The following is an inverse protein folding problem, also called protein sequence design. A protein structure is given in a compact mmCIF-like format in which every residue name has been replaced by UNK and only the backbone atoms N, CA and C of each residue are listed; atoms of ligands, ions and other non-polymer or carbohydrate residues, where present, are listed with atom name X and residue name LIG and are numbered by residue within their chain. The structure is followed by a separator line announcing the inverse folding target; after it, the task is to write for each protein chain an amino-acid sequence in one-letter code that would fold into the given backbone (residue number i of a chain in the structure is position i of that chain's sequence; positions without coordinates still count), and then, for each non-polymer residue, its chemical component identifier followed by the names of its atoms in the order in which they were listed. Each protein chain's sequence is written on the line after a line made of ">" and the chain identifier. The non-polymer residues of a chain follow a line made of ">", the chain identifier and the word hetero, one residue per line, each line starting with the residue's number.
data_IF_741945074524
#
_entry.id   IF_741945074524
#
_cell.length_a   1.000
_cell.length_b   1.000
_cell.length_c   1.000
_cell.angle_alpha   90.00
_cell.angle_beta   90.00
_cell.angle_gamma   90.00
#
_symmetry.space_group_name_H-M   'P 1'
#
loop_
_entity.id
_entity.type
_entity.pdbx_description
1 polymer ?
#
# COMPACT_ATOMS: atom_id res chain seq x y z
N UNK A 1 20.98 -1.99 -15.02
CA UNK A 1 22.16 -1.89 -13.88
C UNK A 1 21.39 -1.01 -12.33
N UNK A 2 21.40 -2.19 -11.39
CA UNK A 2 20.88 -1.88 -10.30
C UNK A 2 21.92 -1.25 -9.88
N UNK A 3 21.92 0.14 -9.49
CA UNK A 3 22.97 0.99 -8.30
C UNK A 3 22.43 0.48 -7.53
N UNK A 4 23.29 -0.44 -6.87
CA UNK A 4 23.16 -0.11 -4.99
C UNK A 4 23.68 1.13 -4.09
N UNK A 5 22.59 1.78 -3.26
CA UNK A 5 22.60 2.34 -2.80
C UNK A 5 23.26 2.06 -1.60
N UNK A 6 24.19 2.65 -1.42
CA UNK A 6 25.73 2.55 -0.64
C UNK A 6 25.76 3.49 0.82
N UNK A 7 25.64 2.57 1.78
CA UNK A 7 25.38 2.86 3.18
C UNK A 7 26.06 3.89 3.66
N UNK A 8 26.80 4.66 2.94
CA UNK A 8 27.62 5.89 3.10
C UNK A 8 26.97 6.98 2.27
N UNK A 9 26.46 6.75 1.35
CA UNK A 9 25.47 8.01 0.62
C UNK A 9 24.36 8.03 1.32
N UNK A 10 23.58 7.08 1.80
CA UNK A 10 22.36 7.34 2.78
C UNK A 10 22.94 8.34 4.06
N UNK A 11 23.78 8.16 4.57
CA UNK A 11 24.64 8.71 5.85
C UNK A 11 24.73 10.48 5.67
N UNK A 12 25.28 10.34 4.63
CA UNK A 12 25.59 11.62 4.03
C UNK A 12 24.64 12.54 3.74
N UNK A 13 23.19 12.34 3.22
CA UNK A 13 22.21 12.84 3.08
C UNK A 13 21.41 13.45 4.77
N UNK A 14 21.56 12.92 5.79
CA UNK A 14 20.82 13.18 7.34
C UNK A 14 20.95 14.53 7.81
N UNK A 15 22.27 15.42 7.21
CA UNK A 15 22.28 16.49 7.67
C UNK A 15 21.45 17.69 7.88
N UNK A 16 20.19 17.53 7.65
CA UNK A 16 18.59 18.62 7.34
C UNK A 16 18.19 18.41 8.82
N UNK A 17 18.63 19.72 10.06
CA UNK A 17 17.56 19.94 11.18
C UNK A 17 16.24 20.06 10.27
N UNK A 18 15.01 19.54 11.07
CA UNK A 18 13.87 19.90 10.39
C UNK A 18 12.94 19.55 11.94
N UNK A 19 12.02 21.40 11.67
CA UNK A 19 11.10 21.07 12.72
C UNK A 19 10.26 20.15 13.12
N UNK A 20 9.87 19.69 14.52
CA UNK A 20 9.09 18.62 14.57
C UNK A 20 7.48 19.09 14.58
N UNK A 21 6.61 18.88 13.72
CA UNK A 21 5.04 18.20 13.71
C UNK A 21 4.96 17.10 14.37
N UNK A 22 4.32 17.21 15.45
CA UNK A 22 3.54 15.35 15.75
C UNK A 22 2.76 14.86 14.63
N UNK A 23 3.29 13.37 14.77
CA UNK A 23 2.26 12.71 13.72
C UNK A 23 0.80 12.47 14.18
N UNK A 24 0.10 12.46 13.07
CA UNK A 24 -1.47 12.29 13.29
C UNK A 24 -1.82 11.29 14.24
N UNK A 25 -2.15 11.30 14.82
CA UNK A 25 -3.20 9.76 15.45
C UNK A 25 -3.98 9.25 14.63
N UNK A 26 -4.35 8.19 14.06
CA UNK A 26 -5.70 7.43 13.67
C UNK A 26 -6.98 7.95 14.25
N UNK A 27 -7.53 8.63 13.80
CA UNK A 27 -9.32 8.77 14.10
C UNK A 27 -10.20 7.28 14.18
N UNK A 28 -10.61 7.10 15.30
CA UNK A 28 -11.46 5.53 15.38
C UNK A 28 -12.85 6.16 13.90
N UNK A 29 -12.69 5.37 13.07
CA UNK A 29 -13.81 4.90 12.32
C UNK A 29 -15.05 4.70 13.17
N UNK A 30 -15.77 5.54 13.69
CA UNK A 30 -17.21 5.36 14.37
C UNK A 30 -17.78 4.86 13.36
N UNK A 31 -19.17 4.42 13.77
CA UNK A 31 -20.36 3.94 12.84
C UNK A 31 -20.55 5.56 12.67
N UNK A 32 -21.52 5.81 11.22
CA UNK A 32 -21.59 6.98 10.71
C UNK A 32 -20.70 7.38 10.10
N UNK A 33 -19.34 7.58 10.36
CA UNK A 33 -18.33 8.53 9.52
C UNK A 33 -18.22 8.79 8.40
N UNK A 34 -18.28 10.26 8.01
CA UNK A 34 -18.38 10.82 6.53
C UNK A 34 -17.31 10.79 5.77
N UNK A 35 -16.69 10.05 4.76
CA UNK A 35 -15.89 10.77 3.58
C UNK A 35 -16.38 11.41 2.54
N UNK A 36 -15.75 12.58 2.63
CA UNK A 36 -16.17 13.27 0.91
C UNK A 36 -14.91 13.53 0.36
N UNK A 37 -15.26 13.02 -0.72
CA UNK A 37 -14.29 13.28 -1.51
C UNK A 37 -14.86 15.10 -2.17
N UNK A 38 -13.33 15.29 -2.17
CA UNK A 38 -13.52 17.27 -2.81
C UNK A 38 -12.41 17.56 -4.12
N UNK A 39 -12.50 18.67 -4.42
CA UNK A 39 -11.36 19.33 -4.98
C UNK A 39 -10.45 19.84 -3.81
N UNK A 40 -9.29 19.98 -3.69
CA UNK A 40 -8.31 20.57 -2.74
C UNK A 40 -7.19 20.93 -3.15
N UNK A 41 -6.06 21.47 -2.31
CA UNK A 41 -5.05 22.33 -2.77
C UNK A 41 -3.84 21.64 -1.66
N UNK A 42 -3.12 21.67 -2.47
CA UNK A 42 -1.73 20.77 -1.18
C UNK A 42 -0.49 21.87 -1.42
N UNK A 43 0.29 22.31 -0.45
CA UNK A 43 1.57 23.21 -0.77
C UNK A 43 2.40 22.24 -0.86
N UNK A 44 3.22 21.50 -2.18
CA UNK A 44 4.21 20.80 -1.82
C UNK A 44 5.52 21.05 -1.43
N UNK A 45 6.37 20.14 -0.89
CA UNK A 45 7.55 20.31 -0.50
C UNK A 45 8.22 21.18 -1.76
N UNK A 46 9.10 22.07 -1.64
CA UNK A 46 9.93 23.27 -2.84
C UNK A 46 8.91 23.77 -3.84
N UNK A 47 7.73 22.68 -3.77
CA UNK A 47 6.70 24.40 -4.70
C UNK A 47 6.44 25.75 -4.26
N UNK A 48 6.71 26.49 -5.53
CA UNK A 48 6.39 27.99 -5.19
C UNK A 48 4.92 28.10 -4.99
N UNK A 49 3.47 27.42 -5.44
CA UNK A 49 2.57 27.32 -5.15
C UNK A 49 1.56 26.16 -4.96
N UNK A 50 0.43 26.31 -4.73
CA UNK A 50 0.10 25.33 -3.87
C UNK A 50 -0.52 24.51 -5.53
N UNK A 51 -0.20 23.46 -5.24
CA UNK A 51 -1.19 22.20 -6.37
C UNK A 51 -2.34 21.68 -6.09
N UNK A 52 -3.11 22.13 -7.32
CA UNK A 52 -4.59 21.32 -7.35
C UNK A 52 -5.07 20.29 -7.11
N UNK A 53 -5.56 19.63 -5.99
CA UNK A 53 -5.50 18.24 -5.94
C UNK A 53 -7.18 17.87 -5.54
N UNK A 54 -7.25 17.03 -5.30
CA UNK A 54 -8.44 15.75 -4.73
C UNK A 54 -8.10 15.28 -3.43
N UNK A 55 -8.75 15.47 -2.22
CA UNK A 55 -8.66 15.05 -1.03
C UNK A 55 -9.97 14.26 -0.94
N UNK A 56 -9.65 13.28 0.45
CA UNK A 56 -10.95 13.12 1.13
C UNK A 56 -10.92 13.93 2.97
N UNK A 57 -11.95 14.65 2.73
CA UNK A 57 -12.34 15.58 3.95
C UNK A 57 -11.09 16.65 4.53
N UNK A 58 -10.47 17.30 3.14
CA UNK A 58 -9.72 17.91 3.35
C UNK A 58 -8.13 17.98 3.26
N UNK A 59 -7.73 16.76 3.60
CA UNK A 59 -6.44 16.26 3.94
C UNK A 59 -5.68 15.65 2.96
N UNK A 60 -4.70 15.08 2.84
CA UNK A 60 -3.82 14.53 2.14
C UNK A 60 -2.76 13.95 2.91
N UNK A 61 -2.69 12.89 3.28
CA UNK A 61 -3.21 11.70 3.20
C UNK A 61 -4.87 12.10 3.39
N UNK A 62 -5.92 11.36 3.22
CA UNK A 62 -7.31 11.55 3.94
C UNK A 62 -7.40 10.46 5.30
N UNK A 63 -8.18 11.03 5.84
CA UNK A 63 -8.31 10.69 7.66
C UNK A 63 -7.66 9.01 7.59
N UNK A 64 -6.94 9.11 8.45
CA UNK A 64 -6.72 7.92 8.95
C UNK A 64 -7.47 6.92 9.84
N UNK A 65 -8.21 6.43 9.22
CA UNK A 65 -9.33 5.48 9.69
C UNK A 65 -8.96 4.63 10.67
N UNK A 66 -9.62 3.90 11.94
CA UNK A 66 -9.48 2.91 12.66
C UNK A 66 -10.64 1.97 12.79
N UNK A 67 -10.56 0.97 12.49
CA UNK A 67 -11.83 -0.45 13.10
C UNK A 67 -11.45 -1.18 13.75
N UNK A 68 -12.70 -2.20 14.05
CA UNK A 68 -11.68 -3.34 14.87
C UNK A 68 -12.19 -4.55 13.96
N UNK A 69 -11.25 -5.66 14.37
CA UNK A 69 -11.44 -7.03 13.98
C UNK A 69 -12.87 -7.80 13.94
N UNK A 70 -13.59 -8.10 12.85
CA UNK A 70 -14.80 -8.88 12.80
C UNK A 70 -16.29 -7.99 13.83
N UNK A 71 -15.87 -6.41 13.90
CA UNK A 71 -16.95 -5.22 14.27
C UNK A 71 -17.26 -4.70 13.01
N UNK A 72 -18.53 -4.38 12.61
CA UNK A 72 -19.03 -3.82 11.40
C UNK A 72 -18.71 -2.58 11.33
N UNK A 73 -18.32 -1.59 10.44
CA UNK A 73 -17.85 -0.42 10.01
C UNK A 73 -19.08 -0.24 8.78
N UNK A 74 -19.29 1.16 9.54
CA UNK A 74 -20.18 2.25 8.51
C UNK A 74 -19.81 2.97 8.82
N UNK A 75 -19.68 3.30 7.41
CA UNK A 75 -19.15 4.45 6.52
C UNK A 75 -20.20 5.20 5.15
N UNK A 76 -20.60 6.89 5.36
CA UNK A 76 -21.22 7.36 3.77
C UNK A 76 -20.02 7.89 3.66
N UNK A 77 -19.65 7.63 1.84
CA UNK A 77 -18.82 8.26 1.15
C UNK A 77 -20.08 9.71 0.14
N UNK A 78 -19.50 10.16 0.08
CA UNK A 78 -20.15 11.64 -0.24
C UNK A 78 -19.16 12.07 -1.58
N UNK A 79 -19.64 12.04 -2.35
CA UNK A 79 -18.81 12.84 -4.12
C UNK A 79 -19.27 14.28 -4.25
N UNK A 80 -18.28 15.00 -3.96
CA UNK A 80 -18.51 16.59 -4.13
C UNK A 80 -17.33 16.86 -5.08
N UNK A 81 -17.13 15.51 -6.43
CA UNK A 81 -16.05 16.55 -7.23
C UNK A 81 -17.09 16.74 -8.41
N UNK A 82 -16.41 16.84 -9.61
CA UNK A 82 -17.01 17.22 -10.56
C UNK A 82 -17.22 16.08 -11.46
N UNK A 83 -16.73 14.48 -11.41
CA UNK A 83 -16.35 13.69 -11.65
C UNK A 83 -17.33 12.42 -11.21
N UNK A 84 -17.22 11.07 -11.52
CA UNK A 84 -17.45 9.90 -11.07
C UNK A 84 -16.16 9.34 -10.24
N UNK A 85 -17.13 9.21 -8.95
CA UNK A 85 -15.90 8.60 -8.04
C UNK A 85 -16.53 7.51 -7.25
N UNK A 86 -15.59 6.61 -6.48
CA UNK A 86 -15.97 5.46 -5.76
C UNK A 86 -14.65 5.06 -4.84
N UNK A 87 -14.83 4.38 -3.64
CA UNK A 87 -13.64 3.57 -2.84
C UNK A 87 -13.46 2.38 -3.35
N UNK A 88 -12.67 1.71 -3.41
CA UNK A 88 -12.02 0.51 -2.82
C UNK A 88 -11.25 0.21 -2.04
N UNK A 89 -11.15 -0.70 -1.04
CA UNK A 89 -11.00 -1.12 0.08
C UNK A 89 -9.80 -1.88 -0.39
N UNK A 90 -8.47 -1.36 -0.33
CA UNK A 90 -7.54 -2.20 -1.11
C UNK A 90 -6.71 -3.22 0.09
N UNK A 91 -6.75 -4.57 -0.10
CA UNK A 91 -6.43 -5.80 0.72
C UNK A 91 -7.47 -6.05 1.54
N UNK A 92 -8.69 -5.72 2.09
CA UNK A 92 -9.59 -6.48 2.51
C UNK A 92 -10.53 -7.10 1.90
N UNK A 93 -10.81 -8.45 2.54
CA UNK A 93 -11.54 -9.30 2.17
C UNK A 93 -12.93 -9.03 2.71
N UNK A 94 -13.39 -8.54 2.10
CA UNK A 94 -14.72 -7.56 2.47
C UNK A 94 -16.14 -8.37 1.60
N UNK A 95 -17.13 -8.32 1.91
CA UNK A 95 -18.40 -8.85 0.85
C UNK A 95 -18.45 -7.50 -0.58
N UNK A 96 -18.51 -8.49 -1.80
CA UNK A 96 -18.58 -8.21 -2.97
C UNK A 96 -19.04 -6.98 -3.55
N UNK A 97 -20.08 -6.54 -3.00
CA UNK A 97 -20.87 -5.58 -3.39
C UNK A 97 -20.19 -4.57 -2.60
N UNK A 98 -19.34 -4.42 -1.68
CA UNK A 98 -18.51 -3.15 -1.07
C UNK A 98 -16.66 -3.03 -1.75
N UNK A 99 -17.03 -3.69 -2.57
CA UNK A 99 -14.99 -3.57 -3.02
C UNK A 99 -15.07 -2.25 -4.09
N UNK A 100 -16.46 -1.61 -4.57
CA UNK A 100 -15.94 -0.09 -4.70
C UNK A 100 -15.24 -0.39 -6.27
N UNK A 101 -15.63 -1.51 -7.26
CA UNK A 101 -15.59 -1.11 -8.43
C UNK A 101 -16.04 -0.77 -9.65
N UNK A 102 -16.41 0.31 -10.33
CA UNK A 102 -17.42 0.49 -11.25
C UNK A 102 -17.58 -0.18 -12.37
N UNK A 103 -18.97 -0.82 -12.29
CA UNK A 103 -19.13 -1.80 -13.36
C UNK A 103 -18.71 -2.89 -13.50
N UNK A 104 -18.45 -3.39 -11.75
CA UNK A 104 -18.32 -4.66 -11.63
C UNK A 104 -19.24 -4.97 -10.20
N UNK A 105 -18.63 -4.55 -9.46
CA UNK A 105 -19.80 -4.43 -7.80
C UNK A 105 -20.01 -3.43 -7.59
N UNK A 106 -20.44 -2.26 -7.86
CA UNK A 106 -21.35 -1.48 -7.93
C UNK A 106 -21.09 -0.17 -8.90
N UNK A 107 -21.92 0.24 -8.73
CA UNK A 107 -22.05 1.80 -9.68
C UNK A 107 -21.37 2.59 -9.86
N UNK A 108 -20.29 3.52 -10.54
CA UNK A 108 -19.51 5.12 -9.75
C UNK A 108 -20.55 6.10 -9.03
N UNK A 109 -19.91 6.77 -8.34
CA UNK A 109 -21.04 7.59 -7.53
C UNK A 109 -20.98 8.90 -8.04
N UNK A 110 -22.08 9.41 -8.65
CA UNK A 110 -22.17 10.51 -9.32
C UNK A 110 -22.04 12.31 -8.70
N UNK A 111 -21.20 13.10 -8.95
CA UNK A 111 -21.09 14.77 -8.65
C UNK A 111 -22.43 14.61 -7.61
N UNK A 112 -22.50 15.16 -6.44
CA UNK A 112 -23.15 15.58 -5.17
C UNK A 112 -24.10 14.33 -5.16
N UNK A 113 -23.92 13.21 -5.22
CA UNK A 113 -23.93 12.00 -4.77
C UNK A 113 -23.55 11.45 -3.56
N UNK A 114 -23.71 10.14 -2.86
CA UNK A 114 -22.92 9.48 -2.10
C UNK A 114 -23.32 8.17 -1.73
N UNK A 115 -22.64 7.03 -1.22
CA UNK A 115 -22.59 5.48 -1.36
C UNK A 115 -22.74 5.28 0.43
N UNK A 116 -23.25 4.39 0.71
CA UNK A 116 -23.39 3.99 2.23
C UNK A 116 -22.33 2.61 2.32
N UNK A 117 -21.26 2.39 2.65
CA UNK A 117 -20.29 1.39 2.63
C UNK A 117 -20.60 0.79 4.39
N UNK A 118 -21.58 -0.49 4.00
CA UNK A 118 -20.88 -1.20 5.57
C UNK A 118 -20.42 -2.55 5.24
N UNK A 119 -19.55 -3.04 6.28
CA UNK A 119 -18.42 -3.93 6.00
C UNK A 119 -17.74 -4.61 7.47
N UNK A 120 -18.13 -5.88 7.16
CA UNK A 120 -16.93 -6.14 8.83
C UNK A 120 -15.71 -7.33 8.41
N UNK A 121 -14.81 -6.10 8.93
CA UNK A 121 -13.07 -6.48 8.09
C UNK A 121 -12.88 -8.12 8.77
N UNK A 122 -12.51 -9.03 8.19
CA UNK A 122 -12.28 -10.35 8.94
C UNK A 122 -10.88 -10.19 9.25
N UNK A 123 -9.86 -9.63 8.73
CA UNK A 123 -8.56 -9.75 9.23
C UNK A 123 -7.96 -8.08 10.30
N UNK A 124 -6.95 -8.75 11.13
CA UNK A 124 -6.37 -7.14 11.26
C UNK A 124 -5.45 -6.65 10.66
N UNK A 125 -4.71 -5.26 10.93
CA UNK A 125 -3.57 -5.22 9.28
C UNK A 125 -4.10 -3.60 9.23
N UNK A 126 -3.08 -3.41 8.28
CA UNK A 126 -2.44 -2.02 7.55
C UNK A 126 -3.54 -2.43 6.49
N UNK A 127 -4.40 -1.06 5.65
CA UNK A 127 -5.27 -1.79 4.45
C UNK A 127 -5.20 -0.02 4.14
N UNK A 128 -5.66 0.57 2.92
CA UNK A 128 -5.59 1.57 2.55
C UNK A 128 -7.20 1.94 1.79
N UNK A 129 -7.77 3.02 1.54
CA UNK A 129 -8.48 3.30 0.19
C UNK A 129 -8.64 4.08 -0.68
N UNK A 130 -8.99 4.22 -2.06
CA UNK A 130 -8.62 4.98 -2.70
C UNK A 130 -9.74 4.79 -4.22
N UNK A 131 -9.94 5.42 -4.76
CA UNK A 131 -10.66 5.23 -6.35
C UNK A 131 -10.05 4.03 -6.95
N UNK A 132 -10.57 3.28 -7.79
CA UNK A 132 -9.83 2.18 -8.76
C UNK A 132 -9.29 2.37 -9.14
N UNK A 133 -7.91 2.00 -9.21
CA UNK A 133 -6.38 2.78 -9.80
C UNK A 133 -6.56 2.63 -11.57
N UNK A 134 -7.79 2.65 -12.17
CA UNK A 134 -7.86 2.25 -13.81
C UNK A 134 -8.92 3.26 -14.85
N UNK A 135 -8.46 3.80 -15.42
CA UNK A 135 -9.17 4.44 -16.07
C UNK A 135 -9.98 5.72 -15.70
N UNK A 136 -10.68 6.29 -15.84
CA UNK A 136 -11.12 8.04 -15.15
C UNK A 136 -10.55 7.94 -13.83
N UNK A 137 -10.42 7.25 -13.34
CA UNK A 137 -10.37 6.91 -11.68
C UNK A 137 -8.87 7.21 -11.31
N UNK A 138 -7.93 6.45 -11.86
CA UNK A 138 -6.58 6.55 -11.66
C UNK A 138 -5.87 7.59 -11.55
N UNK A 139 -6.49 9.14 -12.09
CA UNK A 139 -6.17 10.55 -12.24
C UNK A 139 -6.49 10.61 -10.88
N UNK A 140 -7.96 10.16 -10.38
CA UNK A 140 -8.13 10.84 -8.72
C UNK A 140 -7.07 10.59 -7.82
N UNK A 141 -6.34 9.08 -8.03
CA UNK A 141 -5.47 8.69 -6.79
C UNK A 141 -3.91 9.34 -7.12
N UNK A 142 -4.22 9.89 -8.31
CA UNK A 142 -2.10 10.58 -8.64
C UNK A 142 -2.97 11.99 -7.84
N UNK A 143 -4.24 12.47 -7.83
CA UNK A 143 -4.43 13.72 -7.38
C UNK A 143 -4.51 13.71 -6.00
N UNK A 144 -4.31 12.49 -5.19
CA UNK A 144 -3.73 12.85 -3.81
C UNK A 144 -5.48 11.98 -3.35
N UNK A 145 -5.90 11.87 -3.78
CA UNK A 145 -7.42 11.23 -3.12
C UNK A 145 -7.39 9.55 -2.22
N UNK A 146 -6.79 9.22 -1.65
CA UNK A 146 -6.35 7.82 -0.70
C UNK A 146 -6.01 8.98 0.29
N UNK A 147 -6.26 7.55 1.58
CA UNK A 147 -6.02 7.27 2.89
C UNK A 147 -5.74 5.82 3.67
N UNK A 148 -5.50 6.12 4.69
CA UNK A 148 -5.23 4.71 5.42
C UNK A 148 -6.08 3.75 6.45
N UNK A 149 -6.70 3.10 6.37
CA UNK A 149 -8.09 2.18 7.17
C UNK A 149 -6.73 0.79 7.86
N UNK A 150 -6.19 1.16 9.33
CA UNK A 150 -5.63 0.26 10.10
C UNK A 150 -7.15 -0.34 10.92
N UNK A 151 -6.95 -1.78 10.83
CA UNK A 151 -8.02 -2.86 11.70
C UNK A 151 -6.84 -2.95 12.46
N UNK A 152 -7.73 -2.62 14.16
CA UNK A 152 -6.89 -3.62 15.15
C UNK A 152 -7.36 -4.86 15.37
N UNK A 153 -5.65 -5.58 15.71
CA UNK A 153 -5.93 -6.51 15.97
C UNK A 153 -6.63 -6.94 17.70
N UNK A 154 -7.99 -7.72 18.00
CA UNK A 154 -8.05 -8.42 18.91
C UNK A 154 -7.85 -7.88 20.47
N UNK A 155 -5.83 -8.21 20.69
CA UNK A 155 -5.44 -7.82 21.61
C UNK A 155 -4.11 -7.00 20.62
N UNK A 156 -4.00 -5.58 21.56
CA UNK A 156 -3.25 -4.67 20.85
C UNK A 156 -1.88 -5.19 21.35
N UNK A 157 -0.81 -5.45 20.00
CA UNK A 157 0.24 -5.23 20.41
C UNK A 157 1.23 -4.24 21.20
N UNK A 158 2.10 -5.20 21.67
CA UNK A 158 2.92 -4.28 22.84
C UNK A 158 4.09 -2.87 21.65
N UNK A 159 3.38 -2.51 21.91
CA UNK A 159 4.25 -1.22 21.09
C UNK A 159 3.80 0.36 22.11
N UNK A 160 5.04 0.98 21.91
CA UNK A 160 4.66 2.37 22.29
C UNK A 160 4.14 3.48 21.80
N UNK A 161 4.80 3.37 20.35
CA UNK A 161 3.81 4.02 19.19
C UNK A 161 3.97 3.42 17.98
N UNK A 162 2.66 3.66 17.22
CA UNK A 162 1.84 3.27 16.52
C UNK A 162 2.11 4.20 15.13
N UNK A 163 2.63 4.21 14.16
CA UNK A 163 2.91 5.52 13.16
C UNK A 163 2.90 5.02 11.80
N UNK A 164 2.13 5.98 11.18
CA UNK A 164 1.43 5.75 9.41
C UNK A 164 3.02 6.52 8.64
N UNK A 165 3.07 5.84 7.53
CA UNK A 165 4.03 7.09 6.66
C UNK A 165 3.48 6.05 5.39
N UNK A 166 3.10 7.51 4.75
CA UNK A 166 2.41 7.48 3.54
C UNK A 166 3.12 7.31 2.30
N UNK A 167 4.00 6.87 1.43
CA UNK A 167 4.58 7.29 0.79
C UNK A 167 3.78 7.54 -0.33
N UNK A 168 4.59 9.32 -1.16
CA UNK A 168 3.65 9.24 -2.35
C UNK A 168 4.69 9.64 -3.39
N UNK A 169 4.04 10.43 -4.69
CA UNK A 169 4.87 10.94 -5.99
C UNK A 169 4.42 11.58 -6.82
N UNK A 170 4.61 12.87 -6.75
CA UNK A 170 3.73 14.03 -7.50
C UNK A 170 4.81 14.55 -8.67
N UNK A 171 4.31 14.20 -9.78
CA UNK A 171 4.56 15.00 -11.51
C UNK A 171 4.26 15.80 -11.09
N UNK A 172 4.73 17.04 -11.20
CA UNK A 172 4.34 18.53 -11.14
C UNK A 172 5.26 19.50 -12.49
N UNK A 173 4.47 19.92 -13.18
CA UNK A 173 4.82 20.80 -14.48
C UNK A 173 5.40 22.07 -13.79
N UNK A 174 5.74 22.78 -15.25
CA UNK A 174 6.21 23.88 -14.32
C UNK A 174 5.32 25.20 -13.98
N UNK A 175 3.71 24.62 -14.52
CA UNK A 175 3.04 25.77 -13.95
C UNK A 175 2.75 25.35 -12.24
N UNK A 176 2.83 24.21 -11.70
CA UNK A 176 2.99 24.01 -10.29
C UNK A 176 2.11 23.22 -10.06
N UNK A 177 1.32 22.36 -11.30
CA UNK A 177 0.13 21.40 -11.32
C UNK A 177 0.70 20.18 -11.57
N UNK A 178 -0.57 18.86 -11.38
CA UNK A 178 0.16 17.81 -11.74
C UNK A 178 -0.29 17.58 -12.45
N UNK A 179 0.95 16.76 -13.50
CA UNK A 179 1.20 16.12 -14.87
C UNK A 179 0.01 15.64 -15.20
N UNK A 180 -0.30 15.45 -16.47
CA UNK A 180 -1.16 14.27 -16.96
C UNK A 180 -0.37 12.92 -17.42
N UNK A 181 -0.33 11.93 -17.34
CA UNK A 181 0.58 10.72 -18.01
C UNK A 181 0.09 10.96 -19.63
N UNK A 182 1.47 10.31 -20.06
CA UNK A 182 2.36 9.82 -19.77
C UNK A 182 3.34 11.07 -19.77
N UNK A 183 4.25 10.17 -18.60
CA UNK A 183 5.09 11.81 -18.11
C UNK A 183 6.86 10.92 -18.15
N UNK A 184 7.14 11.91 -19.12
CA UNK A 184 8.57 11.08 -19.74
C UNK A 184 10.13 11.47 -19.30
N UNK A 185 9.73 12.81 -18.68
CA UNK A 185 10.71 13.65 -18.46
C UNK A 185 11.45 14.46 -17.11
N UNK A 186 9.82 14.17 -15.76
CA UNK A 186 10.11 15.30 -15.02
C UNK A 186 10.62 13.75 -13.59
N UNK A 187 11.31 14.36 -12.77
CA UNK A 187 12.06 13.80 -11.49
C UNK A 187 10.57 13.99 -10.48
N UNK A 188 9.87 13.24 -9.85
CA UNK A 188 8.56 13.51 -9.06
C UNK A 188 8.98 14.11 -7.97
N UNK A 189 8.63 14.88 -7.12
CA UNK A 189 8.53 15.21 -5.67
C UNK A 189 7.82 14.62 -4.94
N UNK A 190 8.75 13.46 -3.93
CA UNK A 190 8.44 12.50 -3.36
C UNK A 190 8.10 13.13 -1.90
N UNK A 191 6.93 12.70 -1.44
CA UNK A 191 6.75 12.75 0.08
C UNK A 191 5.79 11.77 0.65
N UNK A 192 6.40 12.02 2.01
CA UNK A 192 5.95 10.72 3.44
C UNK A 192 4.30 11.81 3.98
N UNK A 193 3.43 11.52 4.14
CA UNK A 193 2.45 11.95 4.71
C UNK A 193 1.92 13.56 4.11
N UNK A 194 2.21 13.27 2.89
CA UNK A 194 2.46 15.11 2.32
C UNK A 194 3.88 15.94 2.60
N UNK A 195 4.42 15.20 3.36
CA UNK A 195 5.96 16.47 4.32
C UNK A 195 7.16 15.85 3.23
N UNK A 196 7.91 16.28 3.01
CA UNK A 196 9.26 15.81 2.40
C UNK A 196 9.90 15.43 3.33
N UNK A 197 9.50 14.87 4.38
CA UNK A 197 10.42 14.13 5.64
C UNK A 197 9.69 14.18 6.71
N UNK A 198 9.84 12.91 7.68
CA UNK A 198 9.10 12.75 9.21
C UNK A 198 10.45 12.50 9.79
N UNK A 199 10.41 13.11 10.86
CA UNK A 199 11.25 12.89 12.27
C UNK A 199 10.39 12.14 13.18
N UNK A 200 11.16 11.00 13.47
CA UNK A 200 10.66 10.13 14.35
C UNK A 200 11.73 9.79 15.70
N UNK A 201 11.21 9.95 16.85
CA UNK A 201 11.83 10.57 18.33
C UNK A 201 11.85 8.89 18.82
N UNK A 202 12.72 8.57 19.15
CA UNK A 202 12.73 7.05 20.25
C UNK A 202 13.24 7.45 21.58
N UNK A 203 12.90 6.90 22.32
CA UNK A 203 13.21 6.82 23.26
C UNK A 203 14.29 5.64 23.86
N UNK A 204 14.93 5.29 24.79
CA UNK A 204 15.73 4.25 24.89
C UNK A 204 14.77 3.32 25.24
N UNK A 205 14.69 2.26 24.75
CA UNK A 205 13.79 0.88 24.70
C UNK A 205 12.57 1.30 24.62
N UNK A 206 12.12 2.39 23.57
CA UNK A 206 10.79 2.36 22.86
C UNK A 206 10.37 1.42 22.12
N UNK A 207 9.62 0.73 21.94
CA UNK A 207 9.11 -0.02 20.71
C UNK A 207 8.29 0.78 20.06
N UNK A 208 8.58 1.07 18.61
CA UNK A 208 7.73 1.83 17.58
C UNK A 208 7.14 0.76 16.46
N UNK A 209 5.94 0.46 16.21
CA UNK A 209 5.46 0.08 15.14
C UNK A 209 5.55 0.91 14.02
N UNK A 210 6.25 1.01 12.18
CA UNK A 210 5.92 1.96 11.57
C UNK A 210 5.42 1.23 10.48
N UNK A 211 4.05 1.58 9.84
CA UNK A 211 3.31 0.86 9.28
C UNK A 211 3.72 1.85 7.30
N UNK A 212 3.73 1.44 6.77
CA UNK A 212 4.91 1.70 5.10
C UNK A 212 3.32 1.86 4.39
N UNK A 213 3.11 2.20 3.66
CA UNK A 213 1.89 1.84 2.68
C UNK A 213 2.60 3.01 1.09
N UNK A 214 2.65 2.45 0.48
CA UNK A 214 3.29 3.12 -1.33
C UNK A 214 1.81 3.47 -1.75
N UNK A 215 1.24 4.87 -1.55
CA UNK A 215 0.33 4.94 -2.40
C UNK A 215 0.97 5.68 -3.79
N UNK A 216 2.11 5.54 -4.25
CA UNK A 216 2.20 6.07 -5.73
C UNK A 216 1.80 5.06 -6.43
N UNK A 217 1.42 6.11 -7.67
CA UNK A 217 0.19 5.11 -9.01
C UNK A 217 0.99 4.31 -9.21
N UNK A 218 2.43 4.26 -9.63
CA UNK A 218 3.40 3.73 -10.92
C UNK A 218 5.01 3.47 -10.57
N UNK A 219 5.19 3.53 -9.02
CA UNK A 219 6.08 3.42 -8.57
C UNK A 219 6.21 2.23 -7.88
N UNK A 220 7.54 1.66 -7.75
CA UNK A 220 7.99 0.83 -6.90
C UNK A 220 9.15 1.53 -5.90
N UNK A 221 8.91 1.21 -4.51
CA UNK A 221 9.05 2.11 -3.42
C UNK A 221 10.59 1.55 -2.90
N UNK A 222 11.58 1.63 -3.70
CA UNK A 222 12.59 0.95 -3.35
C UNK A 222 13.23 1.52 -1.61
N UNK A 223 12.76 0.86 -0.62
CA UNK A 223 13.02 1.21 0.80
C UNK A 223 14.85 0.91 1.07
N UNK A 224 15.96 1.80 1.71
CA UNK A 224 16.62 1.56 1.87
C UNK A 224 16.64 1.88 3.89
N UNK A 225 16.70 1.31 4.80
CA UNK A 225 16.72 1.68 6.41
C UNK A 225 18.26 1.10 6.94
N UNK A 226 18.68 2.30 7.33
CA UNK A 226 20.15 2.46 7.49
C UNK A 226 20.14 3.15 8.68
N UNK A 227 21.36 2.27 9.59
CA UNK A 227 21.80 2.60 10.59
C UNK A 227 20.58 2.58 12.30
N UNK A 228 19.92 1.46 12.20
CA UNK A 228 18.88 0.93 13.36
C UNK A 228 18.28 -0.60 12.16
N UNK A 229 17.98 -1.45 13.54
CA UNK A 229 17.68 -2.28 13.35
C UNK A 229 16.00 -2.24 12.96
N UNK A 230 15.31 -3.44 12.09
CA UNK A 230 13.88 -3.49 12.05
C UNK A 230 13.57 -4.84 11.76
N UNK A 231 12.14 -5.30 12.10
CA UNK A 231 11.92 -6.73 12.21
C UNK A 231 10.50 -6.16 11.55
N UNK A 232 10.34 -6.82 10.40
CA UNK A 232 9.39 -7.05 9.77
C UNK A 232 7.82 -7.80 10.28
N UNK A 233 6.99 -7.72 10.38
CA UNK A 233 5.95 -8.30 11.23
C UNK A 233 4.72 -8.53 10.62
N UNK A 234 4.45 -7.92 9.19
CA UNK A 234 3.21 -8.23 8.46
C UNK A 234 3.77 -7.44 7.00
N UNK A 235 2.72 -8.11 6.23
CA UNK A 235 3.08 -7.39 4.80
C UNK A 235 1.73 -7.67 3.88
N UNK A 236 1.32 -6.48 3.19
CA UNK A 236 -0.12 -6.34 2.95
C UNK A 236 -1.03 -6.65 3.85
N UNK A 237 -0.96 -6.07 5.24
CA UNK A 237 -1.93 -6.27 5.93
C UNK A 237 -2.09 -7.43 6.80
N UNK A 238 -1.29 -8.45 6.30
CA UNK A 238 -1.41 -9.12 7.05
C UNK A 238 -0.01 -10.15 7.70
N UNK A 239 -0.10 -10.75 9.43
CA UNK A 239 0.98 -11.30 9.60
C UNK A 239 2.26 -11.84 8.97
N UNK A 240 3.06 -12.03 9.07
CA UNK A 240 4.12 -12.89 8.68
C UNK A 240 4.14 -13.91 9.76
N UNK A 241 4.49 -15.43 8.87
CA UNK A 241 4.27 -16.63 9.76
C UNK A 241 5.45 -16.35 10.92
N UNK A 242 6.68 -15.96 10.53
CA UNK A 242 7.65 -15.57 11.49
C UNK A 242 8.27 -13.88 11.44
N UNK A 243 8.92 -13.25 12.45
CA UNK A 243 8.97 -12.19 12.19
C UNK A 243 10.42 -12.03 11.38
N UNK A 244 11.00 -11.43 10.48
CA UNK A 244 12.44 -11.17 10.02
C UNK A 244 12.74 -9.85 9.79
N UNK A 245 14.49 -10.10 9.85
CA UNK A 245 15.05 -8.55 9.32
C UNK A 245 14.53 -8.35 7.70
N UNK A 246 14.78 -7.08 7.72
CA UNK A 246 14.49 -7.17 5.78
C UNK A 246 16.01 -7.48 5.82
N UNK A 247 16.04 -8.01 4.23
CA UNK A 247 17.53 -8.43 3.42
C UNK A 247 18.08 -7.09 2.91
N UNK A 248 19.43 -7.30 3.49
CA UNK A 248 20.07 -5.92 3.75
C UNK A 248 19.83 -4.52 4.59
N UNK A 249 19.01 -4.57 4.98
CA UNK A 249 18.00 -3.13 5.37
C UNK A 249 17.08 -2.97 4.23
N UNK A 250 16.60 -3.79 3.01
CA UNK A 250 15.54 -3.00 1.75
C UNK A 250 14.46 -3.91 1.92
N UNK A 251 13.64 -3.18 1.62
CA UNK A 251 12.12 -3.28 1.88
C UNK A 251 11.09 -2.89 0.45
N UNK A 252 11.06 -3.29 -1.08
CA UNK A 252 10.78 -2.97 -1.86
C UNK A 252 8.80 -2.71 -1.57
N UNK A 253 8.26 -2.04 -1.62
CA UNK A 253 7.11 -1.89 -2.09
C UNK A 253 6.42 -1.81 -3.15
N UNK A 254 5.73 -2.44 -4.01
CA UNK A 254 5.02 -2.12 -5.44
C UNK A 254 3.53 -0.99 -4.52
N UNK A 255 3.53 -0.59 -6.36
CA UNK A 255 2.39 0.85 -5.83
C UNK A 255 1.12 -0.46 -4.97
N UNK A 256 0.78 0.18 -4.20
CA UNK A 256 -0.37 -0.38 -3.17
C UNK A 256 -0.37 -1.29 -1.56
N UNK A 257 1.62 -1.74 -2.11
CA UNK A 257 2.13 -2.55 -1.28
C UNK A 257 2.38 -1.48 -0.01
N UNK A 258 1.88 -2.40 1.10
CA UNK A 258 2.54 -2.33 2.72
C UNK A 258 3.28 -3.10 3.43
N UNK A 259 3.97 -2.12 4.55
CA UNK A 259 5.06 -3.40 5.41
C UNK A 259 4.80 -3.01 6.69
N UNK A 260 4.33 -3.76 7.69
CA UNK A 260 4.50 -3.11 8.92
C UNK A 260 5.94 -3.75 9.44
N UNK A 261 6.75 -2.74 10.04
CA UNK A 261 8.16 -3.33 11.10
C UNK A 261 7.96 -2.64 12.30
N UNK A 262 9.00 -2.91 12.98
CA UNK A 262 8.66 -2.43 14.66
C UNK A 262 10.48 -2.47 14.74
N UNK A 263 10.46 -1.09 15.18
CA UNK A 263 11.70 -0.56 15.29
C UNK A 263 12.15 -0.56 17.57
N UNK A 264 12.57 -1.00 17.69
CA UNK A 264 13.15 -0.78 19.23
C UNK A 264 14.10 0.58 19.46
N UNK A 265 13.97 1.29 20.37
CA UNK A 265 14.95 2.81 20.30
C UNK A 265 16.41 2.13 20.85
N UNK A 266 16.98 1.43 20.44
CA UNK A 266 18.57 1.12 20.62
C UNK A 266 19.29 2.06 19.88
N UNK A 267 19.09 3.27 19.46
CA UNK A 267 20.04 3.91 18.65
C UNK A 267 21.10 5.23 20.07
N UNK A 268 22.40 5.17 19.53
CA UNK A 268 23.25 5.65 20.02
C UNK A 268 23.25 7.21 20.17
N UNK A 269 23.08 7.89 21.06
CA UNK A 269 22.95 9.58 20.85
C UNK A 269 23.93 10.36 19.80
N UNK A 270 22.88 10.72 18.96
CA UNK A 270 24.07 11.73 17.80
C UNK A 270 24.25 10.71 16.62
N UNK A 271 23.27 9.41 16.97
CA UNK A 271 24.00 8.35 15.64
C UNK A 271 22.78 8.91 14.99
N UNK A 272 23.58 8.48 13.21
CA UNK A 272 22.47 8.83 12.15
C UNK A 272 21.62 7.42 11.99
N UNK A 273 20.24 7.65 11.65
CA UNK A 273 19.42 6.42 11.42
C UNK A 273 18.38 7.36 10.64
N UNK A 274 17.90 6.53 9.58
CA UNK A 274 16.85 6.61 8.75
C UNK A 274 16.09 5.72 7.62
N UNK A 275 14.99 5.92 6.74
CA UNK A 275 14.32 5.47 6.44
C UNK A 275 14.30 6.68 4.57
N UNK A 276 15.19 6.09 3.59
CA UNK A 276 15.22 6.44 2.73
C UNK A 276 14.80 5.95 1.37
N UNK A 277 14.16 6.23 0.05
CA UNK A 277 13.87 5.94 -1.17
C UNK A 277 15.05 6.32 -2.09
N UNK A 278 15.03 5.11 -3.15
CA UNK A 278 16.05 5.21 -4.06
C UNK A 278 14.89 5.36 -4.80
N UNK A 279 15.50 6.88 -5.55
CA UNK A 279 14.71 7.65 -6.95
C UNK A 279 15.70 7.61 -7.86
N UNK A 280 15.59 6.65 -9.26
CA UNK A 280 16.41 6.45 -9.98
C UNK A 280 17.79 7.10 -9.60
N UNK A 281 18.59 6.44 -8.61
CA UNK A 281 19.94 7.10 -8.23
C UNK A 281 20.39 7.93 -7.35
N UNK A 282 19.41 8.63 -7.21
CA UNK A 282 19.34 9.64 -5.96
C UNK A 282 18.60 9.63 -4.79
N UNK A 283 18.82 9.38 -3.56
CA UNK A 283 18.51 9.34 -2.60
C UNK A 283 17.65 10.29 -2.11
N UNK A 284 16.66 10.19 -1.44
CA UNK A 284 15.38 10.88 -0.54
C UNK A 284 15.08 10.48 0.61
N UNK A 285 15.63 10.85 1.45
CA UNK A 285 15.01 10.75 3.21
C UNK A 285 13.96 10.77 3.55
N UNK A 286 13.13 9.92 3.47
CA UNK A 286 11.42 9.77 3.82
C UNK A 286 11.31 10.12 5.82
N UNK A 287 12.31 9.71 6.19
CA UNK A 287 12.49 9.74 7.39
C UNK A 287 13.63 9.42 8.69
N UNK A 288 13.79 10.29 9.32
CA UNK A 288 14.65 10.34 10.16
C UNK A 288 14.19 9.92 11.60
N UNK A 289 15.19 9.06 12.26
CA UNK A 289 15.11 8.41 13.40
C UNK A 289 16.03 8.81 14.31
N UNK A 290 15.58 9.70 15.28
CA UNK A 290 16.66 10.40 16.66
C UNK A 290 16.11 9.64 18.06
N UNK A 291 17.77 9.17 18.29
CA UNK A 291 17.89 8.99 19.59
C UNK A 291 17.04 10.23 20.82
N UNK A 292 15.99 10.40 22.02
CA UNK A 292 15.84 11.10 22.29
C UNK A 292 16.52 11.33 23.68
N UNK A 293 16.75 12.19 24.24
CA UNK A 293 17.24 12.48 25.42
C UNK A 293 16.82 12.33 26.94
N UNK A 294 15.42 11.66 26.88
CA UNK A 294 14.51 10.96 27.40
C UNK A 294 14.97 9.84 28.63
N UNK A 295 14.62 9.77 29.71
CA UNK A 295 14.88 8.57 30.43
C UNK A 295 14.71 7.34 29.49
N UNK A 296 15.43 6.19 29.86
CA UNK A 296 14.72 4.82 29.46
C UNK A 296 13.58 4.48 29.81
N UNK A 297 12.31 4.07 28.55
CA UNK A 297 10.76 3.79 28.59
C UNK A 297 10.92 2.55 29.81
N UNK A 298 12.09 1.10 29.61
CA UNK A 298 12.03 0.15 30.07
C UNK A 298 13.56 -0.23 30.69
N UNK A 299 14.03 -1.35 31.62
CA UNK A 299 15.41 -1.41 31.75
C UNK A 299 16.10 -1.99 30.36
N UNK A 300 15.09 -2.41 29.85
CA UNK A 300 15.47 -3.44 27.86
C UNK A 300 14.45 -3.76 27.12
N UNK A 301 14.82 -3.85 25.99
CA UNK A 301 13.72 -3.86 24.92
C UNK A 301 13.28 -4.62 25.01
N UNK A 302 11.82 -4.85 24.85
CA UNK A 302 10.65 -5.46 24.70
C UNK A 302 11.43 -6.98 23.87
N UNK A 303 10.53 -8.24 24.19
CA UNK A 303 10.77 -9.47 23.04
C UNK A 303 10.17 -9.46 21.73
N UNK A 304 10.66 -10.20 21.30
CA UNK A 304 10.31 -10.34 19.32
C UNK A 304 8.89 -9.98 19.83
N UNK A 305 8.40 -9.47 18.90
CA UNK A 305 7.23 -8.78 18.22
C UNK A 305 6.11 -9.60 17.51
N UNK A 306 5.40 -10.83 17.71
CA UNK A 306 4.88 -11.65 16.71
C UNK A 306 3.04 -11.63 16.98
N UNK A 307 2.79 -11.18 15.69
CA UNK A 307 1.43 -10.87 15.55
C UNK A 307 0.42 -11.95 15.92
N UNK A 308 -0.88 -12.19 16.19
CA UNK A 308 -1.90 -13.36 16.16
C UNK A 308 -2.18 -13.86 14.13
N UNK A 309 -1.79 -14.65 14.21
CA UNK A 309 -2.01 -15.60 13.11
C UNK A 309 -3.24 -15.29 12.33
N UNK A 310 -3.41 -14.65 10.99
CA UNK A 310 -4.78 -14.32 10.26
C UNK A 310 -5.61 -14.99 10.20
N UNK A 311 -7.06 -15.21 10.02
CA UNK A 311 -7.62 -16.01 9.85
C UNK A 311 -7.94 -17.03 7.85
N UNK A 312 -6.67 -17.00 7.56
CA UNK A 312 -6.47 -17.69 6.70
C UNK A 312 -5.41 -19.01 6.65
N UNK A 313 -5.72 -19.63 5.47
CA UNK A 313 -5.08 -21.22 5.30
C UNK A 313 -3.86 -21.08 5.99
N UNK A 314 -3.27 -22.39 6.69
CA UNK A 314 -1.94 -22.98 7.27
C UNK A 314 -1.05 -23.38 6.20
N UNK A 315 -1.70 -24.67 5.61
CA UNK A 315 -1.10 -25.11 4.93
C UNK A 315 -2.11 -25.08 3.30
N UNK A 316 -1.75 -25.22 1.98
CA UNK A 316 -2.62 -25.05 0.39
C UNK A 316 -2.01 -26.63 0.09
N UNK A 317 -3.32 -26.86 -0.21
CA UNK A 317 -3.05 -28.47 -1.22
C UNK A 317 -2.90 -27.87 -2.69
N UNK A 318 -1.29 -27.62 -2.71
CA UNK A 318 -1.04 -27.33 -4.29
C UNK A 318 -1.24 -28.05 -5.44
N UNK A 319 -1.07 -29.19 -4.86
CA UNK A 319 -1.56 -30.49 -6.24
C UNK A 319 -2.53 -30.07 -6.33
N UNK A 320 -3.94 -29.67 -5.72
CA UNK A 320 -5.22 -29.38 -5.81
C UNK A 320 -5.56 -27.88 -6.34
N UNK A 321 -4.58 -27.15 -6.58
CA UNK A 321 -4.87 -25.90 -7.22
C UNK A 321 -5.12 -25.66 -9.16
N UNK A 322 -6.11 -25.32 -8.89
CA UNK A 322 -6.50 -24.88 -10.59
C UNK A 322 -5.38 -23.96 -11.60
N UNK A 323 -4.49 -24.40 -12.08
CA UNK A 323 -3.37 -23.77 -12.95
C UNK A 323 -4.31 -22.16 -13.77
N UNK A 324 -3.97 -21.37 -13.38
CA UNK A 324 -4.75 -19.82 -14.56
C UNK A 324 -3.16 -19.78 -14.64
N UNK A 325 -2.97 -19.49 -16.36
CA UNK A 325 -2.18 -18.96 -16.83
C UNK A 325 -2.42 -17.46 -17.07
N UNK A 326 -1.41 -16.07 -16.70
CA UNK A 326 -1.67 -14.78 -17.50
C UNK A 326 -1.00 -14.09 -17.96
N UNK A 327 -0.04 -13.74 -19.10
CA UNK A 327 0.36 -13.06 -19.60
C UNK A 327 0.43 -11.35 -19.37
N UNK A 328 1.32 -10.71 -18.59
CA UNK A 328 1.25 -9.31 -19.04
C UNK A 328 2.18 -8.62 -20.62
N UNK A 329 1.86 -7.86 -21.47
CA UNK A 329 0.55 -6.80 -21.21
C UNK A 329 -0.56 -7.89 -21.84
N UNK A 330 -1.69 -8.23 -21.09
CA UNK A 330 -2.99 -8.78 -21.72
C UNK A 330 -3.85 -7.89 -22.29
N UNK A 331 -3.73 -8.90 -23.79
CA UNK A 331 -4.31 -8.31 -25.19
C UNK A 331 -5.37 -8.37 -25.63
N UNK A 332 -6.50 -8.27 -24.08
CA UNK A 332 -7.84 -8.80 -24.52
C UNK A 332 -8.55 -7.27 -23.33
N UNK A 333 -8.30 -5.98 -24.16
CA UNK A 333 -8.99 -5.19 -23.25
C UNK A 333 -8.17 -3.91 -23.10
N UNK A 334 -7.74 -3.20 -24.24
CA UNK A 334 -6.89 -1.92 -24.69
C UNK A 334 -7.70 -1.15 -24.84
N UNK A 335 -9.25 -1.23 -24.22
CA UNK A 335 -10.05 -0.18 -23.97
C UNK A 335 -10.40 0.25 -21.95
N UNK A 336 -10.81 1.41 -22.01
CA UNK A 336 -11.11 2.21 -20.45
C UNK A 336 -12.21 1.45 -20.05
N UNK A 337 -12.71 0.12 -20.31
CA UNK A 337 -13.92 -0.70 -19.72
C UNK A 337 -13.22 -2.30 -19.43
N UNK A 338 -13.96 -2.38 -18.31
CA UNK A 338 -13.93 -3.78 -17.96
C UNK A 338 -14.20 -5.23 -18.90
N UNK A 339 -13.48 -6.06 -19.47
CA UNK A 339 -13.71 -7.05 -20.25
C UNK A 339 -15.09 -7.70 -20.10
N UNK A 340 -15.56 -7.47 -20.82
CA UNK A 340 -17.03 -8.65 -20.73
C UNK A 340 -17.52 -9.72 -20.46
N UNK A 341 -16.82 -10.81 -20.17
CA UNK A 341 -16.19 -11.85 -19.81
C UNK A 341 -14.99 -12.23 -19.10
N UNK A 342 -15.25 -13.09 -17.50
CA UNK A 342 -14.20 -13.37 -16.95
C UNK A 342 -13.53 -14.17 -17.22
N UNK A 343 -11.78 -13.91 -16.81
CA UNK A 343 -10.90 -14.36 -16.75
C UNK A 343 -11.17 -16.31 -17.16
N UNK A 344 -11.42 -16.20 -15.76
CA UNK A 344 -11.95 -17.47 -15.37
C UNK A 344 -13.12 -17.50 -14.31
N UNK A 345 -13.88 -18.94 -13.72
CA UNK A 345 -14.77 -18.83 -12.69
C UNK A 345 -14.58 -20.09 -12.01
N UNK A 346 -14.71 -19.91 -10.93
CA UNK A 346 -14.14 -20.96 -9.76
C UNK A 346 -15.26 -21.20 -8.71
N UNK A 347 -15.37 -22.07 -8.10
CA UNK A 347 -16.41 -22.74 -6.90
C UNK A 347 -15.91 -21.87 -5.24
N UNK A 348 -16.43 -21.61 -4.91
CA UNK A 348 -16.06 -21.57 -3.52
C UNK A 348 -15.27 -22.49 -2.81
N UNK A 349 -14.40 -22.58 -2.03
CA UNK A 349 -13.44 -23.74 -1.40
C UNK A 349 -12.48 -23.79 -2.66
N UNK A 350 -12.68 -23.37 -3.92
CA UNK A 350 -11.36 -23.97 -4.77
C UNK A 350 -9.86 -23.20 -4.80
N UNK A 351 -8.81 -23.78 -4.58
CA UNK A 351 -7.69 -23.00 -4.78
C UNK A 351 -6.84 -22.96 -5.95
N UNK A 352 -6.27 -21.23 -6.28
CA UNK A 352 -5.95 -21.28 -7.76
C UNK A 352 -4.68 -20.86 -7.50
N UNK A 353 -3.83 -21.10 -8.44
CA UNK A 353 -2.80 -20.69 -8.86
C UNK A 353 -2.51 -19.99 -10.16
N UNK A 354 -2.37 -18.75 -9.84
CA UNK A 354 -2.20 -17.47 -10.84
C UNK A 354 -0.47 -17.57 -11.47
N UNK A 355 0.00 -18.07 -12.69
CA UNK A 355 0.98 -18.19 -13.05
C UNK A 355 1.01 -16.45 -13.66
N UNK A 356 1.60 -15.44 -13.42
CA UNK A 356 1.75 -14.28 -14.27
C UNK A 356 2.97 -14.40 -14.99
N UNK A 357 3.06 -13.91 -16.21
CA UNK A 357 3.91 -13.71 -16.96
C UNK A 357 3.70 -12.23 -16.93
N UNK A 358 5.56 -11.82 -16.77
CA UNK A 358 5.65 -10.09 -17.17
C UNK A 358 6.10 -10.34 -18.44
N UNK A 359 5.92 -10.01 -19.67
CA UNK A 359 6.79 -10.08 -21.39
C UNK A 359 6.49 -8.44 -21.71
N UNK A 360 6.66 -7.35 -20.56
CA UNK A 360 7.32 -5.97 -20.85
C UNK A 360 8.60 -5.81 -20.52
N UNK A 361 8.77 -5.35 -20.67
CA UNK A 361 10.21 -4.36 -20.47
C UNK A 361 10.50 -3.75 -18.94
N UNK A 362 8.93 -3.76 -18.53
CA UNK A 362 9.38 -2.70 -17.06
C UNK A 362 8.88 -3.54 -16.09
N UNK A 363 8.83 -3.41 -14.86
CA UNK A 363 8.44 -4.05 -13.74
C UNK A 363 6.82 -3.53 -13.75
N UNK A 364 6.28 -4.69 -13.24
CA UNK A 364 4.65 -4.80 -13.41
C UNK A 364 3.90 -5.36 -12.11
N UNK A 365 3.05 -4.42 -10.93
CA UNK A 365 2.38 -4.85 -9.97
C UNK A 365 0.86 -5.18 -10.15
N UNK A 366 0.81 -6.81 -9.82
CA UNK A 366 -0.76 -6.76 -9.75
C UNK A 366 -1.21 -7.40 -8.64
N UNK A 367 -2.26 -7.02 -8.29
CA UNK A 367 -3.36 -6.85 -7.30
C UNK A 367 -4.42 -7.62 -7.46
N UNK A 368 -4.87 -8.72 -6.43
CA UNK A 368 -6.05 -9.22 -6.71
C UNK A 368 -7.23 -9.10 -5.67
N UNK A 369 -8.17 -8.79 -5.90
CA UNK A 369 -9.60 -7.63 -5.15
C UNK A 369 -9.85 -9.11 -4.67
N UNK A 370 -10.13 -9.13 -3.03
CA UNK A 370 -11.34 -9.83 -2.28
C UNK A 370 -10.47 -10.63 -1.35
N UNK A 371 -9.20 -11.08 -2.34
CA UNK A 371 -8.50 -12.44 -1.37
C UNK A 371 -7.05 -11.92 -1.37
N UNK A 372 -6.27 -12.82 -0.20
CA UNK A 372 -4.86 -12.59 -0.24
C UNK A 372 -4.34 -14.00 -0.91
N UNK A 373 -2.75 -13.96 -1.24
CA UNK A 373 -2.61 -14.41 -2.02
C UNK A 373 -1.01 -15.32 -0.73
N UNK A 374 -0.43 -16.03 -1.57
CA UNK A 374 0.72 -16.71 -1.04
C UNK A 374 1.64 -16.87 -2.61
N UNK A 375 2.64 -15.96 -2.33
CA UNK A 375 3.81 -16.04 -3.67
C UNK A 375 4.61 -17.63 -3.62
N UNK A 376 4.36 -18.89 -4.53
CA UNK A 376 5.37 -19.75 -4.31
C UNK A 376 6.47 -19.76 -4.68
N UNK A 377 7.15 -20.29 -4.14
CA UNK A 377 9.02 -19.94 -4.15
C UNK A 377 9.30 -20.98 -5.62
N UNK A 378 10.45 -20.08 -6.14
CA UNK A 378 10.10 -20.74 -7.80
C UNK A 378 11.20 -21.74 -8.50
N UNK A 379 11.56 -22.76 -7.17
CA UNK A 379 12.27 -23.80 -6.91
C UNK A 379 12.26 -24.94 -6.17
N UNK A 380 10.47 -24.41 -5.76
CA UNK A 380 10.46 -25.94 -4.64
C UNK A 380 8.81 -25.81 -4.63
N UNK A 381 8.02 -26.68 -3.82
CA UNK A 381 6.83 -26.59 -4.02
C UNK A 381 6.65 -25.72 -2.45
N UNK A 382 7.18 -24.80 -2.47
CA UNK A 382 6.63 -24.29 -0.66
C UNK A 382 6.49 -23.22 -1.03
N UNK A 383 6.34 -22.03 -0.69
CA UNK A 383 5.30 -20.92 -0.70
C UNK A 383 6.09 -19.49 0.53
N UNK A 384 6.59 -18.69 0.26
CA UNK A 384 7.19 -17.56 0.64
C UNK A 384 6.17 -17.40 2.07
N UNK A 385 6.90 -16.77 3.75
CA UNK A 385 6.86 -16.95 5.06
C UNK A 385 5.27 -15.76 4.92
N UNK A 386 4.57 -15.51 4.29
CA UNK A 386 3.72 -14.45 4.41
C UNK A 386 2.53 -14.47 3.33
N UNK A 387 1.37 -13.45 3.27
CA UNK A 387 0.42 -13.31 2.60
C UNK A 387 0.33 -12.01 1.70
N UNK A 388 0.14 -11.94 0.95
CA UNK A 388 -0.11 -10.40 -0.01
C UNK A 388 -1.00 -10.60 -0.94
N UNK A 389 -1.44 -9.22 -1.00
CA UNK A 389 -2.66 -8.58 -2.01
C UNK A 389 -2.22 -8.14 -3.65
N UNK A 390 -0.75 -7.74 -3.46
CA UNK A 390 -0.04 -7.43 -4.65
C UNK A 390 1.14 -7.55 -4.92
N UNK A 391 1.50 -7.97 -6.11
CA UNK A 391 2.92 -8.46 -6.43
C UNK A 391 3.38 -7.96 -7.45
N UNK A 392 4.93 -7.81 -7.00
CA UNK A 392 5.85 -6.82 -8.23
C UNK A 392 6.46 -8.03 -8.81
N UNK A 393 6.29 -7.93 -10.16
CA UNK A 393 7.11 -8.91 -10.99
C UNK A 393 7.69 -8.03 -12.16
N UNK A 394 8.97 -8.58 -12.05
CA UNK A 394 10.01 -8.27 -12.75
C UNK A 394 10.07 -8.60 -14.24
N UNK A 395 10.54 -7.67 -15.01
CA UNK A 395 10.48 -8.44 -16.70
C UNK A 395 11.12 -9.31 -17.18
N UNK A 396 10.36 -9.78 -17.99
CA UNK A 396 10.46 -11.15 -18.43
C UNK A 396 10.22 -12.59 -17.05
N UNK A 397 9.98 -11.85 -15.99
CA UNK A 397 9.55 -13.00 -14.82
C UNK A 397 8.17 -13.68 -14.85
N UNK A 398 7.97 -14.80 -14.41
CA UNK A 398 7.25 -15.08 -13.96
C UNK A 398 6.80 -15.56 -12.56
N UNK A 399 5.72 -15.03 -11.53
CA UNK A 399 5.72 -15.22 -10.12
C UNK A 399 4.43 -16.05 -10.45
N UNK A 400 3.98 -17.06 -9.53
CA UNK A 400 3.09 -18.11 -9.15
C UNK A 400 2.52 -17.31 -8.16
N UNK A 401 1.33 -17.42 -7.59
CA UNK A 401 0.51 -16.90 -6.65
C UNK A 401 -0.36 -18.06 -6.44
N UNK A 402 -0.50 -18.26 -5.06
CA UNK A 402 -1.77 -19.09 -4.71
C UNK A 402 -2.73 -18.77 -3.97
N UNK A 403 -4.24 -18.46 -4.21
CA UNK A 403 -5.01 -18.06 -3.28
C UNK A 403 -6.33 -19.31 -2.65
N UNK A 404 -6.61 -18.93 -1.92
CA UNK A 404 -8.30 -19.88 -1.40
C UNK A 404 -9.47 -18.73 -1.91
N UNK A 405 -10.07 -19.32 -2.91
CA UNK A 405 -11.31 -18.30 -3.40
C UNK A 405 -12.52 -18.83 -2.59
N UNK A 406 -12.45 -17.94 -1.43
CA UNK A 406 -13.57 -18.16 -0.33
C UNK A 406 -14.43 -17.36 -0.32
N UNK A 407 -14.18 -15.86 -0.91
CA UNK A 407 -15.32 -15.15 -1.01
C UNK A 407 -15.94 -14.59 -2.40
N UNK A 408 -17.54 -15.01 -2.51
CA UNK A 408 -18.01 -15.23 -3.83
C UNK A 408 -18.36 -13.50 -4.42
N UNK A 409 -18.64 -13.80 -5.23
CA UNK A 409 -18.91 -12.53 -6.45
C UNK A 409 -17.41 -12.22 -7.76
N UNK A 410 -17.47 -11.43 -8.19
CA UNK A 410 -16.72 -10.53 -9.65
C UNK A 410 -15.76 -10.14 -9.41
N UNK A 411 -14.54 -10.41 -8.67
CA UNK A 411 -14.06 -10.16 -8.38
C UNK A 411 -12.54 -9.37 -9.62
N UNK A 412 -12.19 -7.61 -9.03
CA UNK A 412 -11.27 -7.53 -10.17
C UNK A 412 -9.19 -8.22 -9.95
N UNK A 413 -8.79 -8.16 -11.30
CA UNK A 413 -7.68 -8.32 -11.17
C UNK A 413 -6.59 -7.38 -12.17
N UNK A 414 -6.27 -6.49 -11.15
CA UNK A 414 -5.30 -5.34 -12.00
C UNK A 414 -3.94 -5.22 -11.80
N UNK A 415 -3.51 -5.48 -12.87
CA UNK A 415 -2.12 -5.18 -13.18
C UNK A 415 -1.61 -3.75 -13.49
N UNK A 416 -0.52 -3.14 -13.38
CA UNK A 416 -0.15 -1.72 -13.28
C UNK A 416 1.69 -1.56 -14.34
N UNK A 417 1.69 -0.80 -14.83
CA UNK A 417 2.64 -0.80 -15.15
C UNK A 417 3.76 0.20 -14.49
N UNK A 418 5.03 -0.23 -14.02
CA UNK A 418 5.68 0.91 -13.15
C UNK A 418 6.50 1.43 -13.81
N UNK A 419 6.26 2.64 -14.63
CA UNK A 419 7.14 3.51 -15.10
C UNK A 419 6.14 4.19 -15.43
N UNK A 420 6.80 5.15 -16.56
CA UNK A 420 5.77 6.78 -17.45
C UNK A 420 4.77 6.36 -18.46
N UNK A 421 4.83 4.78 -18.81
CA UNK A 421 4.03 4.10 -19.94
C UNK A 421 3.11 3.35 -18.85
N UNK A 422 1.66 3.55 -19.53
CA UNK A 422 -0.06 2.83 -19.05
C UNK A 422 -0.25 2.06 -19.53
N UNK A 423 0.50 1.29 -20.98
CA UNK A 423 -0.40 1.06 -22.67
C UNK A 423 -0.04 -0.46 -22.11
N UNK A 424 0.60 -0.94 -20.90
CA UNK A 424 0.31 -2.34 -20.38
C UNK A 424 0.03 -2.81 -19.24
N UNK A 425 -1.22 -1.35 -19.03
CA UNK A 425 -2.02 -2.18 -17.62
C UNK A 425 -2.76 -3.24 -18.22
N UNK A 426 -3.06 -4.25 -17.20
CA UNK A 426 -4.05 -5.90 -17.18
C UNK A 426 -4.97 -5.00 -16.46
N UNK A 427 -6.48 -5.27 -17.14
CA UNK A 427 -7.87 -5.33 -16.80
C UNK A 427 -8.55 -6.54 -16.56
N UNK A 428 -8.57 -7.21 -15.99
CA UNK A 428 -9.18 -8.72 -15.62
C UNK A 428 -10.39 -8.44 -14.56
N UNK A 429 -10.75 -9.67 -14.61
CA UNK A 429 -12.12 -9.91 -13.46
C UNK A 429 -12.27 -11.71 -13.33
N UNK A 430 -12.57 -11.94 -12.39
CA UNK A 430 -13.15 -13.32 -12.21
C UNK A 430 -14.07 -13.75 -11.29
N UNK A 431 -14.65 -14.65 -11.05
CA UNK A 431 -15.76 -14.93 -10.69
C UNK A 431 -15.77 -16.21 -9.55
N UNK A 432 -16.18 -15.96 -8.56
CA UNK A 432 -16.32 -17.34 -7.34
C UNK A 432 -17.64 -17.43 -6.81
N UNK A 433 -18.44 -18.74 -7.50
CA UNK A 433 -19.55 -18.94 -7.38
C UNK A 433 -19.80 -20.09 -6.18
#
# INVERSE_FOLDING_TARGET
>A
MTVSLDRRQLLAGLGVTLASLALARPALATTGSLLTAAPGELALPGGAKPTRTQCFNATIPGPFLRAKRNHPVKLRFANQLETLSTIHWHGLRLANAMDGVPGLTQQAVKPGAGFDYTFTPPDAGTFWYHPPAFGPFLSQCEAGLYGVLVVDEDEPPQVDQDLILVIDDWNIGPDGQILAAPITESKPTITVNSKAAETIRLAPNERVRLRLVNATATRIARLALAGFEATIIAIDGHPVDTPFAPNRGRIDLPPGGRTDIVVDGTLAKGSEAGIALDRDGDVVILAQLVASDTAPLRSAPLPPLVLPRPGLPVALALQKARRIAVSLPAHEGSGSGLPGKPLFSVKRGSLVDLGIANKTPIDQAVHVHGHAMRILHPFDDEWQPYWVDTVAIGPGETVHTVFLADNPGKWLLHGRACGPSRKDDLLAWFEVT
#
